data_IF_786122354256
#
_entry.id   IF_786122354256
#
_cell.length_a   1.000
_cell.length_b   1.000
_cell.length_c   1.000
_cell.angle_alpha   90.00
_cell.angle_beta   90.00
_cell.angle_gamma   90.00
#
_symmetry.space_group_name_H-M   'P 1'
#
loop_
_entity.id
_entity.type
_entity.pdbx_description
1 polymer ?
#
# COMPACT_ATOMS: atom_id res chain seq x y z
N UNK A 1 -43.26 35.66 30.53
CA UNK A 1 -43.16 35.25 29.50
C UNK A 1 -41.96 35.12 28.70
N UNK A 2 -41.65 36.72 28.01
CA UNK A 2 -40.76 37.09 27.20
C UNK A 2 -39.31 36.55 27.32
N UNK A 3 -38.91 36.89 28.95
CA UNK A 3 -37.89 36.07 28.82
C UNK A 3 -37.54 34.49 28.47
N UNK A 4 -38.53 33.61 29.12
CA UNK A 4 -37.78 32.03 29.05
C UNK A 4 -38.39 32.10 27.52
N UNK A 5 -38.94 32.72 26.65
CA UNK A 5 -38.86 32.70 25.02
C UNK A 5 -37.27 32.73 24.27
N UNK A 6 -36.76 34.23 24.90
CA UNK A 6 -35.91 34.09 24.78
C UNK A 6 -34.32 33.60 25.19
N UNK A 7 -34.71 32.92 26.34
CA UNK A 7 -33.80 31.77 26.60
C UNK A 7 -33.77 30.58 25.51
N UNK A 8 -34.86 30.25 25.37
CA UNK A 8 -35.19 28.54 24.26
C UNK A 8 -34.44 29.33 23.27
N UNK A 9 -34.75 30.59 22.58
CA UNK A 9 -33.75 30.91 21.08
C UNK A 9 -32.98 31.21 21.48
N UNK A 10 -32.01 31.21 22.36
CA UNK A 10 -30.56 31.23 22.66
C UNK A 10 -30.08 29.88 22.54
N UNK A 11 -30.21 28.80 23.32
CA UNK A 11 -30.20 27.78 23.64
C UNK A 11 -30.14 26.65 21.96
N UNK A 12 -31.26 27.30 21.46
CA UNK A 12 -31.58 26.55 20.14
C UNK A 12 -29.98 27.42 19.44
N UNK A 13 -30.15 28.37 19.32
CA UNK A 13 -29.38 29.00 18.51
C UNK A 13 -27.60 28.17 18.96
N UNK A 14 -27.50 28.07 20.17
CA UNK A 14 -26.25 27.51 20.87
C UNK A 14 -26.31 26.25 19.99
N UNK A 15 -27.01 25.52 20.22
CA UNK A 15 -27.11 23.81 19.60
C UNK A 15 -26.81 23.72 18.24
N UNK A 16 -27.12 24.29 17.72
CA UNK A 16 -27.21 24.74 16.46
C UNK A 16 -25.56 24.86 15.99
N UNK A 17 -25.22 25.95 16.56
CA UNK A 17 -23.73 26.18 16.44
C UNK A 17 -22.76 25.18 16.57
N UNK A 18 -22.78 24.60 17.60
CA UNK A 18 -22.22 23.79 18.25
C UNK A 18 -22.27 22.25 17.49
N UNK A 19 -23.62 22.11 16.61
CA UNK A 19 -23.75 20.80 15.79
C UNK A 19 -22.90 21.27 14.13
N UNK A 20 -22.97 22.64 14.06
CA UNK A 20 -22.39 23.07 12.41
C UNK A 20 -20.58 22.70 13.11
N UNK A 21 -19.91 23.21 14.23
CA UNK A 21 -18.60 23.60 14.63
C UNK A 21 -18.40 21.96 14.84
N UNK A 22 -18.67 20.58 15.37
CA UNK A 22 -18.62 19.65 15.45
C UNK A 22 -18.58 18.62 14.37
N UNK A 23 -19.42 18.84 13.08
CA UNK A 23 -19.55 18.67 11.64
C UNK A 23 -18.38 18.87 10.77
N UNK A 24 -18.00 20.28 11.18
CA UNK A 24 -16.85 21.05 10.78
C UNK A 24 -15.82 20.17 11.01
N UNK A 25 -15.68 20.26 12.45
CA UNK A 25 -14.42 19.43 12.86
C UNK A 25 -14.32 18.28 12.59
N UNK A 26 -15.03 16.85 12.46
CA UNK A 26 -15.39 15.98 11.67
C UNK A 26 -15.02 15.82 10.71
N UNK A 27 -15.27 16.89 9.59
CA UNK A 27 -14.95 16.67 7.96
C UNK A 27 -13.50 17.28 7.68
N UNK A 28 -13.33 17.73 8.48
CA UNK A 28 -11.46 18.45 8.75
C UNK A 28 -10.80 17.69 9.40
N UNK A 29 -10.92 16.94 9.91
CA UNK A 29 -10.12 15.38 10.52
C UNK A 29 -10.36 14.38 9.12
N UNK A 30 -11.28 13.91 8.66
CA UNK A 30 -11.68 13.23 7.88
C UNK A 30 -11.16 13.24 6.16
N UNK A 31 -10.46 14.39 5.86
CA UNK A 31 -10.51 15.10 4.81
C UNK A 31 -8.78 15.63 5.20
N UNK A 32 -8.25 15.39 6.26
CA UNK A 32 -7.06 16.13 6.82
C UNK A 32 -5.94 16.37 5.02
N UNK A 33 -5.53 15.54 4.25
CA UNK A 33 -5.11 15.37 3.44
C UNK A 33 -5.31 16.29 2.04
N UNK A 34 -7.05 17.09 2.26
CA UNK A 34 -6.71 17.63 1.18
C UNK A 34 -6.62 19.40 1.91
N UNK A 35 -7.22 19.78 3.29
CA UNK A 35 -6.98 20.84 3.99
C UNK A 35 -5.70 21.55 5.18
N UNK A 36 -5.02 20.09 5.26
CA UNK A 36 -3.58 20.46 6.16
C UNK A 36 -2.47 19.11 5.35
N UNK A 37 -2.26 19.81 4.10
CA UNK A 37 -1.15 19.07 3.11
C UNK A 37 0.07 19.30 3.66
N UNK A 38 0.28 20.17 5.26
CA UNK A 38 1.79 20.07 5.95
C UNK A 38 1.61 19.04 6.90
N UNK A 39 0.54 18.24 7.58
CA UNK A 39 0.80 17.40 8.40
C UNK A 39 1.25 16.01 7.38
N UNK A 40 1.72 15.81 6.48
CA UNK A 40 2.12 15.00 5.37
C UNK A 40 3.74 15.09 5.09
N UNK A 41 4.34 16.55 5.89
CA UNK A 41 5.52 16.57 6.31
C UNK A 41 6.54 15.47 6.71
N UNK A 42 7.65 14.46 6.12
CA UNK A 42 8.19 13.75 7.07
C UNK A 42 8.61 14.71 8.87
N UNK A 43 8.43 16.02 8.69
CA UNK A 43 8.86 16.13 10.22
C UNK A 43 7.91 15.95 10.92
N UNK A 44 6.72 16.01 10.58
CA UNK A 44 5.35 15.68 11.12
C UNK A 44 4.36 14.00 10.76
N UNK A 45 5.20 13.71 10.22
CA UNK A 45 4.47 12.26 9.39
C UNK A 45 4.84 11.29 10.76
N UNK A 46 4.29 10.34 11.12
CA UNK A 46 4.27 9.05 12.26
C UNK A 46 5.90 9.18 12.16
N UNK A 47 6.05 9.22 13.99
CA UNK A 47 7.64 9.06 14.71
C UNK A 47 8.32 7.45 14.35
N UNK A 48 8.97 7.73 13.22
CA UNK A 48 9.50 6.43 13.12
C UNK A 48 10.54 5.42 13.94
N UNK A 49 10.96 4.53 14.51
CA UNK A 49 11.32 4.57 15.55
C UNK A 49 12.81 3.32 15.43
N UNK A 50 13.74 3.52 16.25
CA UNK A 50 15.23 2.87 15.67
C UNK A 50 14.37 1.36 15.60
N UNK A 51 15.16 0.51 14.83
CA UNK A 51 15.05 -0.79 14.96
C UNK A 51 13.72 -0.91 13.57
N UNK A 52 12.76 0.11 13.51
CA UNK A 52 11.55 -0.36 12.49
C UNK A 52 11.92 -0.46 10.92
N UNK A 53 10.71 -1.46 10.81
CA UNK A 53 10.94 -2.39 9.19
C UNK A 53 10.38 -1.39 8.39
N UNK A 54 10.70 -0.91 7.45
CA UNK A 54 10.10 -0.09 6.26
C UNK A 54 10.20 -0.61 5.44
N UNK A 55 8.86 -1.27 4.08
CA UNK A 55 9.11 -2.09 3.28
C UNK A 55 9.14 -1.12 2.15
N UNK A 56 10.21 -1.16 1.46
CA UNK A 56 10.78 -0.05 0.32
C UNK A 56 9.92 -0.67 -0.82
N UNK A 57 10.14 -1.92 -1.28
CA UNK A 57 9.56 -1.99 -2.69
C UNK A 57 9.82 -3.97 -2.91
N UNK A 58 8.27 -3.87 -3.13
CA UNK A 58 8.52 -6.11 -3.46
C UNK A 58 9.20 -6.20 -4.61
N UNK A 59 10.23 -7.01 -4.56
CA UNK A 59 10.65 -7.55 -5.72
C UNK A 59 10.33 -9.15 -5.88
N UNK A 60 9.87 -9.21 -7.54
CA UNK A 60 9.26 -10.65 -7.62
C UNK A 60 10.19 -11.18 -8.72
N UNK A 61 10.88 -12.42 -8.21
CA UNK A 61 11.55 -13.67 -8.87
C UNK A 61 10.37 -14.53 -9.19
N UNK A 62 10.80 -15.39 -10.64
CA UNK A 62 10.54 -16.10 -11.10
C UNK A 62 11.53 -17.19 -11.13
N UNK A 63 11.10 -18.57 -10.37
CA UNK A 63 11.84 -19.38 -9.80
C UNK A 63 12.21 -20.71 -11.06
N UNK A 64 13.04 -20.81 -11.29
CA UNK A 64 13.01 -21.77 -12.49
C UNK A 64 13.32 -23.75 -12.05
N UNK A 65 13.21 -24.31 -12.44
CA UNK A 65 13.14 -26.02 -12.03
C UNK A 65 14.73 -26.39 -11.70
N UNK A 66 15.73 -25.89 -11.87
CA UNK A 66 17.12 -25.60 -11.41
C UNK A 66 17.32 -25.06 -10.07
N UNK A 67 16.42 -24.45 -9.65
CA UNK A 67 16.06 -23.58 -8.31
C UNK A 67 17.19 -22.00 -8.90
N UNK A 68 17.31 -21.58 -10.14
CA UNK A 68 18.02 -20.10 -10.50
C UNK A 68 16.71 -19.24 -10.10
N UNK A 69 17.09 -18.37 -9.79
CA UNK A 69 15.88 -17.05 -9.32
C UNK A 69 15.98 -15.66 -10.19
N UNK A 70 15.66 -15.62 -11.03
CA UNK A 70 14.69 -14.54 -12.16
C UNK A 70 14.08 -13.77 -12.18
N UNK A 71 14.78 -12.52 -11.75
CA UNK A 71 14.24 -11.18 -11.18
C UNK A 71 13.08 -10.57 -12.52
N UNK A 72 11.55 -10.74 -12.35
CA UNK A 72 11.07 -10.01 -13.26
C UNK A 72 10.68 -8.55 -13.48
N UNK A 73 11.75 -7.93 -14.39
CA UNK A 73 12.00 -6.71 -14.56
C UNK A 73 10.62 -5.86 -14.78
N UNK A 74 10.09 -4.79 -13.97
CA UNK A 74 9.11 -4.33 -14.66
C UNK A 74 9.41 -3.63 -15.23
N UNK A 75 10.29 -2.73 -16.14
CA UNK A 75 10.54 -1.87 -17.28
C UNK A 75 10.77 -2.30 -18.60
N UNK A 76 11.82 -3.61 -17.48
CA UNK A 76 12.23 -4.63 -18.99
C UNK A 76 11.17 -5.56 -19.91
N UNK A 77 10.94 -6.66 -18.52
CA UNK A 77 9.89 -7.59 -18.71
C UNK A 77 8.58 -7.47 -18.82
N UNK A 78 7.90 -6.43 -18.14
CA UNK A 78 6.37 -5.96 -17.93
C UNK A 78 6.43 -4.67 -18.25
N UNK A 79 6.96 -4.15 -19.12
CA UNK A 79 6.63 -2.73 -19.54
C UNK A 79 5.82 -1.54 -18.88
N UNK A 80 5.84 -1.90 -17.76
CA UNK A 80 5.20 -1.23 -17.05
C UNK A 80 5.80 -0.26 -15.82
N UNK A 81 5.69 0.58 -15.08
CA UNK A 81 6.39 1.72 -14.86
C UNK A 81 6.06 1.47 -13.09
N UNK A 82 6.84 1.84 -11.82
CA UNK A 82 7.37 1.21 -11.00
C UNK A 82 6.10 1.17 -10.16
N UNK A 83 5.02 2.56 -10.45
CA UNK A 83 4.12 2.43 -9.58
C UNK A 83 2.81 1.89 -10.01
N UNK A 84 2.82 1.36 -11.06
CA UNK A 84 1.79 0.28 -11.59
C UNK A 84 2.12 -1.07 -11.41
N UNK A 85 3.60 -1.67 -11.23
CA UNK A 85 4.02 -2.99 -10.73
C UNK A 85 4.09 -2.96 -9.36
N UNK A 86 4.20 -1.76 -8.69
CA UNK A 86 3.57 -2.18 -6.86
C UNK A 86 2.57 -2.30 -6.71
N UNK A 87 1.50 -1.19 -7.03
CA UNK A 87 0.16 -1.15 -6.84
C UNK A 87 -0.63 -2.57 -7.34
N UNK A 88 -0.36 -2.44 -8.71
CA UNK A 88 -1.47 -3.66 -9.65
C UNK A 88 -0.67 -5.17 -9.71
N UNK A 89 0.61 -5.09 -9.25
CA UNK A 89 1.12 -6.89 -9.69
C UNK A 89 1.84 -7.36 -8.14
N UNK A 90 2.84 -6.47 -7.55
CA UNK A 90 3.40 -7.04 -6.34
C UNK A 90 2.61 -7.23 -4.90
N UNK A 91 1.68 -5.97 -5.12
CA UNK A 91 0.36 -6.23 -3.95
C UNK A 91 -0.23 -7.39 -3.51
N UNK A 92 -1.27 -6.82 -4.95
CA UNK A 92 -2.19 -8.37 -4.94
C UNK A 92 -1.35 -9.75 -5.49
N UNK A 93 -0.01 -9.80 -6.01
CA UNK A 93 0.34 -11.04 -5.92
C UNK A 93 0.76 -11.26 -4.39
N UNK A 94 1.61 -11.05 -3.62
CA UNK A 94 1.56 -10.84 -2.26
C UNK A 94 0.28 -11.55 -1.46
N UNK A 95 -0.63 -10.84 -1.55
CA UNK A 95 -2.35 -10.79 -1.35
C UNK A 95 -3.05 -12.20 -1.83
N UNK A 96 -1.84 -12.88 -2.36
CA UNK A 96 -2.92 -13.65 -3.62
C UNK A 96 -3.86 -13.25 -3.97
N UNK A 97 -4.37 -12.31 -4.62
CA UNK A 97 -5.62 -11.81 -5.68
C UNK A 97 -5.45 -12.11 -6.92
N UNK A 98 -4.50 -13.36 -7.22
CA UNK A 98 -4.43 -13.51 -8.91
C UNK A 98 -5.38 -12.86 -9.78
N UNK A 99 -6.85 -13.30 -9.60
CA UNK A 99 -7.65 -12.78 -10.64
C UNK A 99 -7.59 -11.41 -10.87
N UNK A 100 -6.92 -10.65 -9.99
CA UNK A 100 -6.83 -9.15 -10.62
C UNK A 100 -5.76 -8.89 -11.64
N UNK A 101 -4.66 -9.70 -11.61
CA UNK A 101 -3.62 -9.68 -12.37
C UNK A 101 -3.18 -10.59 -13.53
N UNK A 102 -4.34 -11.07 -14.08
CA UNK A 102 -3.94 -11.92 -14.75
C UNK A 102 -3.61 -11.32 -16.45
N UNK A 103 -3.86 -10.19 -16.96
CA UNK A 103 -2.48 -9.77 -17.72
C UNK A 103 -1.56 -9.86 -17.52
N UNK A 104 -1.18 -9.06 -16.32
CA UNK A 104 0.19 -9.05 -15.77
C UNK A 104 0.70 -10.47 -15.74
N UNK A 105 0.05 -11.73 -15.13
CA UNK A 105 0.34 -12.94 -15.26
C UNK A 105 1.18 -13.89 -16.47
N UNK A 106 0.00 -13.25 -17.57
CA UNK A 106 0.16 -13.71 -18.61
C UNK A 106 1.56 -13.41 -19.58
N UNK A 107 1.70 -12.21 -19.46
CA UNK A 107 3.23 -11.29 -19.55
C UNK A 107 4.48 -12.87 -18.76
N UNK A 108 4.32 -12.72 -17.65
CA UNK A 108 5.31 -13.61 -16.77
C UNK A 108 5.32 -14.58 -17.50
N UNK A 109 4.16 -15.52 -17.65
CA UNK A 109 4.25 -16.92 -18.29
C UNK A 109 4.66 -17.08 -19.69
N UNK A 110 4.52 -16.20 -20.82
CA UNK A 110 5.17 -15.94 -22.03
C UNK A 110 6.56 -15.51 -21.96
N UNK A 111 6.94 -15.04 -21.35
CA UNK A 111 8.41 -14.36 -20.81
C UNK A 111 9.09 -15.84 -20.04
N UNK A 112 8.76 -16.26 -19.15
CA UNK A 112 9.27 -17.37 -18.04
C UNK A 112 8.65 -18.66 -18.59
N UNK A 113 8.44 -19.36 -19.26
CA UNK A 113 7.81 -20.28 -19.77
C UNK A 113 7.98 -21.70 -19.15
N UNK A 114 8.95 -21.48 -18.18
CA UNK A 114 9.62 -22.83 -17.46
C UNK A 114 9.80 -22.25 -15.88
N UNK A 115 9.02 -21.25 -15.34
CA UNK A 115 9.06 -21.20 -14.07
C UNK A 115 8.25 -21.90 -13.08
N UNK A 116 8.72 -22.21 -12.13
CA UNK A 116 7.88 -24.00 -11.41
C UNK A 116 7.14 -22.45 -9.94
N UNK A 117 7.65 -21.63 -9.54
CA UNK A 117 7.10 -20.96 -8.69
C UNK A 117 7.48 -18.82 -8.86
N UNK A 118 6.57 -18.20 -8.44
CA UNK A 118 6.77 -16.98 -7.99
C UNK A 118 6.99 -16.59 -6.68
N UNK A 119 8.28 -16.09 -6.28
CA UNK A 119 8.27 -15.50 -5.13
C UNK A 119 8.71 -14.13 -4.80
N UNK A 120 8.00 -13.73 -3.85
CA UNK A 120 7.96 -12.12 -3.51
C UNK A 120 8.46 -11.73 -2.34
N UNK A 121 9.46 -11.53 -2.73
CA UNK A 121 10.41 -11.02 -1.93
C UNK A 121 10.40 -9.31 -1.12
N UNK A 122 10.38 -9.34 -0.02
CA UNK A 122 10.11 -8.10 0.64
C UNK A 122 11.92 -7.49 0.75
N UNK A 123 11.93 -5.95 0.49
CA UNK A 123 13.01 -5.04 0.48
C UNK A 123 12.97 -4.17 1.56
N UNK A 124 12.91 -4.25 2.69
CA UNK A 124 12.98 -3.90 3.84
C UNK A 124 13.97 -2.82 3.58
N UNK A 125 13.73 -1.46 4.50
CA UNK A 125 14.90 -0.63 4.94
C UNK A 125 14.54 -0.69 6.92
N UNK A 126 15.20 -0.85 7.17
CA UNK A 126 15.26 -0.87 8.93
C UNK A 126 16.18 1.00 9.34
N UNK A 127 15.21 1.83 9.82
CA UNK A 127 15.60 3.04 10.00
C UNK A 127 16.22 2.61 11.53
N UNK A 128 17.51 3.36 11.07
CA UNK A 128 18.63 3.51 12.14
C UNK A 128 19.02 5.26 12.76
N UNK A 129 19.51 5.12 13.83
CA UNK A 129 20.46 5.94 13.86
C UNK A 129 20.75 6.77 13.29
N UNK A 130 22.08 6.14 12.38
CA UNK A 130 22.68 6.15 11.78
C UNK A 130 22.47 6.57 10.01
N UNK A 131 20.92 6.71 9.95
CA UNK A 131 20.07 6.69 8.70
C UNK A 131 19.34 5.13 8.24
N UNK A 132 18.76 5.41 7.11
CA UNK A 132 18.03 3.72 6.89
C UNK A 132 19.41 2.85 6.02
N UNK A 133 18.79 1.51 6.84
CA UNK A 133 20.28 0.75 6.31
C UNK A 133 19.40 -0.61 5.79
N UNK A 134 19.75 -1.69 4.78
CA UNK A 134 19.25 -2.24 4.23
C UNK A 134 18.98 -3.80 4.94
N UNK A 135 17.49 -3.86 5.17
CA UNK A 135 17.59 -5.47 6.49
C UNK A 135 17.67 -6.89 5.18
N UNK A 136 17.90 -7.49 5.82
CA UNK A 136 17.62 -9.41 4.93
C UNK A 136 16.94 -8.86 4.35
N UNK A 137 16.80 -9.75 3.12
CA UNK A 137 15.42 -9.69 2.36
C UNK A 137 14.52 -11.15 2.78
N UNK A 138 13.42 -11.04 2.61
CA UNK A 138 12.69 -12.18 3.04
C UNK A 138 11.52 -12.52 1.95
N UNK A 139 11.86 -13.69 1.95
CA UNK A 139 10.32 -14.02 0.80
C UNK A 139 9.23 -14.28 1.63
N UNK A 140 8.06 -13.36 1.01
CA UNK A 140 6.84 -13.06 1.84
C UNK A 140 5.50 -13.97 1.60
N UNK A 141 5.98 -14.17 0.07
CA UNK A 141 5.09 -14.77 -0.66
C UNK A 141 5.80 -15.52 -1.62
N UNK A 142 5.07 -17.14 -1.86
CA UNK A 142 5.66 -18.15 -2.84
C UNK A 142 4.30 -18.45 -3.56
N UNK A 143 4.04 -18.28 -4.60
CA UNK A 143 2.77 -18.71 -5.73
C UNK A 143 3.11 -19.60 -6.80
N UNK A 144 3.06 -20.82 -6.51
CA UNK A 144 3.26 -21.98 -7.61
C UNK A 144 2.72 -21.68 -8.86
N UNK A 145 3.29 -22.57 -10.23
CA UNK A 145 2.99 -22.16 -11.11
C UNK A 145 1.26 -22.75 -11.20
N UNK A 146 0.76 -23.66 -10.81
CA UNK A 146 -0.44 -24.31 -11.53
C UNK A 146 -1.59 -23.62 -10.45
N UNK A 147 -1.45 -22.41 -9.63
CA UNK A 147 -2.47 -21.50 -8.88
C UNK A 147 -2.26 -20.61 -10.13
N UNK A 148 -0.78 -19.92 -10.66
CA UNK A 148 -1.07 -19.20 -11.90
C UNK A 148 -1.94 -19.62 -12.90
N UNK A 149 -1.79 -21.08 -13.39
CA UNK A 149 -2.21 -21.09 -14.71
C UNK A 149 -3.78 -21.50 -14.24
N UNK A 150 -4.50 -21.67 -13.07
CA UNK A 150 -5.69 -21.81 -12.37
C UNK A 150 -6.49 -20.35 -12.76
N UNK A 151 -5.85 -19.46 -12.24
CA UNK A 151 -6.20 -18.32 -12.11
C UNK A 151 -6.20 -17.46 -14.10
N UNK A 152 -5.42 -18.12 -14.96
CA UNK A 152 -5.52 -17.96 -16.12
C UNK A 152 -6.53 -18.39 -16.75
N UNK A 153 -7.18 -19.55 -16.41
CA UNK A 153 -8.21 -20.30 -16.90
C UNK A 153 -9.66 -19.30 -17.28
#
# INVERSE_FOLDING_TARGET
MRLQLELYRFRLLSLVIILVLGAQLIASFGHANRFFPFMWYPMYATAHFDGERINVEHRIYAVAPDGSRHYVDPARDLRIDFWRYERRFARPLRDNKLDRITPILRMVVERYPAFTELQVEDYPMIITKNGPQGASRQVIAVIPRSAVEEALK
#
